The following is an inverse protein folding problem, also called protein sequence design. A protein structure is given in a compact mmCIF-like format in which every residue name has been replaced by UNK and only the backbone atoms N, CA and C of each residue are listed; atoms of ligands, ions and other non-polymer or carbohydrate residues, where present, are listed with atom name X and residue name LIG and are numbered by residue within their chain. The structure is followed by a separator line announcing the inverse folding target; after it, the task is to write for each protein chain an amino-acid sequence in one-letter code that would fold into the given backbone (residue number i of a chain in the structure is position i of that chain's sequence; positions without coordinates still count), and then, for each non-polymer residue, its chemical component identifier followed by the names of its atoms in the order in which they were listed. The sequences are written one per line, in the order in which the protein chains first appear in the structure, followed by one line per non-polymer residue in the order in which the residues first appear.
data_IF_678561765195
#
_entry.id   IF_678561765195
#
_cell.length_a   1.000
_cell.length_b   1.000
_cell.length_c   1.000
_cell.angle_alpha   90.00
_cell.angle_beta   90.00
_cell.angle_gamma   90.00
#
_symmetry.space_group_name_H-M   'P 1'
#
loop_
_entity.id
_entity.type
_entity.pdbx_description
1 polymer ?
#
# COMPACT_ATOMS: atom_id res chain seq x y z
N UNK A 1 26.11 3.60 -1.22
CA UNK A 1 26.18 1.77 -1.21
C UNK A 1 24.44 2.17 -0.52
N UNK A 2 23.77 1.71 -0.98
CA UNK A 2 22.20 1.37 -0.17
C UNK A 2 22.63 1.19 0.96
N UNK A 3 21.78 1.62 2.45
CA UNK A 3 22.22 0.88 3.08
C UNK A 3 20.71 0.10 3.20
N UNK A 4 21.29 -1.52 3.21
CA UNK A 4 19.98 -2.50 3.21
C UNK A 4 19.69 -2.27 5.08
N UNK A 5 18.52 -2.57 5.39
CA UNK A 5 17.84 -1.97 6.84
C UNK A 5 17.15 -3.47 7.04
N UNK A 6 16.50 -4.08 8.07
CA UNK A 6 15.98 -4.99 8.64
C UNK A 6 15.36 -4.39 9.78
N UNK A 7 14.12 -3.06 10.02
CA UNK A 7 13.67 -2.55 10.70
C UNK A 7 12.55 -3.48 11.16
N UNK A 8 11.61 -3.17 9.96
CA UNK A 8 10.38 -4.07 10.33
C UNK A 8 10.39 -5.69 10.57
N UNK A 9 11.55 -6.38 10.39
CA UNK A 9 11.84 -7.50 10.65
C UNK A 9 12.82 -7.63 12.33
N UNK A 10 13.54 -6.88 12.57
CA UNK A 10 14.16 -6.72 13.72
C UNK A 10 13.48 -6.91 15.27
N UNK A 11 13.48 -7.55 15.77
CA UNK A 11 12.86 -8.44 17.19
C UNK A 11 12.87 -7.10 17.95
N UNK A 12 11.17 -7.06 18.63
CA UNK A 12 11.42 -6.58 20.02
C UNK A 12 10.75 -6.99 21.26
N UNK A 13 11.19 -7.18 22.48
CA UNK A 13 10.39 -7.65 23.21
C UNK A 13 8.63 -7.12 23.37
N UNK A 14 8.13 -8.14 23.31
CA UNK A 14 6.39 -8.72 22.82
C UNK A 14 5.91 -7.45 24.35
N UNK A 15 5.40 -6.78 23.87
CA UNK A 15 4.65 -5.32 24.48
C UNK A 15 5.24 -4.27 25.53
N UNK A 16 6.63 -4.17 24.68
CA UNK A 16 7.23 -3.46 25.38
C UNK A 16 7.16 -1.98 25.06
N UNK A 17 6.80 -1.89 23.58
CA UNK A 17 6.28 -0.83 23.00
C UNK A 17 5.07 -0.37 23.25
N UNK A 18 3.97 -1.09 23.76
CA UNK A 18 2.64 -0.91 24.43
C UNK A 18 2.79 0.01 25.52
N UNK A 19 3.60 -1.13 26.71
CA UNK A 19 3.83 -0.24 27.99
C UNK A 19 4.58 0.73 27.97
N UNK A 20 5.63 1.39 27.02
CA UNK A 20 5.98 2.64 26.79
C UNK A 20 4.71 3.79 26.35
N UNK A 21 4.31 2.94 25.32
CA UNK A 21 3.11 4.07 24.92
C UNK A 21 1.66 4.42 26.04
N UNK A 22 1.29 3.37 27.14
CA UNK A 22 1.22 3.88 28.14
C UNK A 22 1.28 4.95 29.19
N UNK A 23 3.03 4.35 29.00
CA UNK A 23 3.47 5.61 30.50
C UNK A 23 3.11 7.07 29.64
N UNK A 24 2.35 7.15 28.82
CA UNK A 24 2.63 9.06 27.47
C UNK A 24 1.38 8.84 27.95
N UNK A 25 0.74 10.21 27.60
CA UNK A 25 -0.84 10.41 27.37
C UNK A 25 -1.11 10.05 25.75
N UNK A 26 -1.99 9.87 25.34
CA UNK A 26 -2.57 9.53 23.78
C UNK A 26 -2.03 10.48 22.98
N UNK A 27 -2.29 12.01 23.41
CA UNK A 27 -1.70 13.41 22.84
C UNK A 27 -0.37 13.05 22.77
N UNK A 28 0.35 12.82 23.72
CA UNK A 28 2.00 12.78 23.24
C UNK A 28 2.54 11.28 22.42
N UNK A 29 1.89 10.25 22.43
CA UNK A 29 1.57 9.31 21.10
C UNK A 29 1.38 9.92 19.71
N UNK A 30 0.48 10.55 20.04
CA UNK A 30 0.18 10.82 18.40
C UNK A 30 1.09 11.82 17.83
N UNK A 31 1.60 12.62 19.10
CA UNK A 31 3.12 13.69 18.83
C UNK A 31 3.97 13.18 18.52
N UNK A 32 4.31 11.73 19.05
CA UNK A 32 5.64 10.83 18.76
C UNK A 32 5.63 10.48 17.78
N UNK A 33 4.53 9.87 16.71
CA UNK A 33 3.96 9.64 15.73
C UNK A 33 4.11 10.56 14.33
N UNK A 34 3.89 11.61 14.80
CA UNK A 34 3.90 12.84 14.10
C UNK A 34 5.41 13.42 14.09
N UNK A 35 5.89 13.78 14.48
CA UNK A 35 7.55 13.96 14.89
C UNK A 35 8.29 13.22 14.22
N UNK A 36 7.89 11.93 14.29
CA UNK A 36 9.18 11.03 13.26
C UNK A 36 8.58 11.53 11.68
N UNK A 37 6.97 11.94 11.38
CA UNK A 37 6.96 11.81 9.82
C UNK A 37 6.88 10.69 9.69
N UNK A 38 6.16 9.92 10.11
CA UNK A 38 5.75 8.19 9.30
C UNK A 38 4.40 8.79 8.60
N UNK A 39 4.66 8.32 7.37
CA UNK A 39 3.67 8.12 6.16
C UNK A 39 2.88 7.00 5.86
N UNK A 40 1.93 6.66 5.89
CA UNK A 40 0.96 5.47 5.53
C UNK A 40 2.14 4.72 4.39
N UNK A 41 2.55 3.41 4.59
CA UNK A 41 3.11 2.58 3.59
C UNK A 41 2.48 1.91 2.74
N UNK A 42 0.88 1.95 2.77
CA UNK A 42 -0.02 1.66 1.58
C UNK A 42 -0.18 2.09 0.25
N UNK A 43 0.94 3.34 0.16
CA UNK A 43 0.21 3.72 -1.73
C UNK A 43 0.66 5.54 -1.32
N UNK A 44 -0.70 5.98 -0.65
CA UNK A 44 -1.22 7.24 -0.97
C UNK A 44 -0.23 8.20 0.22
N UNK A 45 0.42 7.99 0.95
CA UNK A 45 1.55 7.84 1.91
C UNK A 45 0.90 9.16 2.63
N UNK A 46 -0.29 9.33 3.37
CA UNK A 46 -1.08 10.08 4.04
C UNK A 46 -0.12 10.01 5.51
N UNK A 47 0.02 11.51 6.06
CA UNK A 47 1.23 11.34 7.54
C UNK A 47 0.37 10.45 8.30
N UNK A 48 0.48 9.47 9.14
CA UNK A 48 0.18 8.78 9.99
C UNK A 48 -0.78 9.99 11.33
N UNK A 49 0.23 10.79 11.75
CA UNK A 49 -0.06 11.00 13.15
C UNK A 49 -1.00 11.95 13.14
N UNK A 50 -1.27 12.60 11.66
CA UNK A 50 -2.52 13.81 11.43
C UNK A 50 -3.82 12.70 11.25
N UNK A 51 -3.90 11.52 10.46
CA UNK A 51 -4.73 10.41 10.52
C UNK A 51 -5.51 10.37 12.46
N UNK A 52 -4.76 10.33 13.12
CA UNK A 52 -4.88 9.73 14.31
C UNK A 52 -5.77 10.84 14.53
N UNK A 53 -4.55 11.78 14.94
CA UNK A 53 -5.14 13.32 15.26
C UNK A 53 -6.24 13.41 15.12
N UNK A 54 -6.79 13.75 13.80
CA UNK A 54 -8.76 13.86 13.32
C UNK A 54 -9.47 12.98 14.08
N UNK A 55 -9.10 11.92 14.43
CA UNK A 55 -9.92 10.72 14.95
C UNK A 55 -10.03 10.79 16.44
N UNK A 56 -8.61 11.61 16.95
CA UNK A 56 -8.86 12.02 18.37
C UNK A 56 -10.11 12.65 18.48
N UNK A 57 -9.88 13.69 18.21
CA UNK A 57 -10.43 14.82 18.46
C UNK A 57 -12.27 14.65 18.39
N UNK A 58 -12.37 13.96 17.75
CA UNK A 58 -13.71 13.70 17.76
C UNK A 58 -14.30 12.66 19.37
N UNK A 59 -14.41 13.74 20.18
CA UNK A 59 -14.90 12.47 21.49
C UNK A 59 -15.78 12.34 22.02
N UNK A 60 -16.38 11.29 22.64
CA UNK A 60 -17.19 10.89 23.00
C UNK A 60 -18.03 9.60 21.96
N UNK A 61 -17.20 9.76 20.83
CA UNK A 61 -17.74 9.12 19.59
C UNK A 61 -16.75 7.48 20.01
N UNK A 62 -17.59 6.08 20.07
CA UNK A 62 -16.70 5.06 19.92
C UNK A 62 -16.23 5.40 18.94
N UNK A 63 -15.03 4.69 18.90
CA UNK A 63 -14.03 4.68 17.68
C UNK A 63 -13.34 3.72 17.38
N UNK A 64 -12.43 3.49 16.27
CA UNK A 64 -11.95 2.10 15.41
C UNK A 64 -11.11 2.47 14.75
N UNK A 65 -10.09 1.53 14.94
CA UNK A 65 -8.56 0.98 13.81
C UNK A 65 -8.94 -0.32 13.26
N UNK A 66 -8.27 0.00 11.99
CA UNK A 66 -8.25 -1.06 10.73
C UNK A 66 -7.26 -1.30 10.13
N UNK A 67 -6.61 -2.66 10.58
CA UNK A 67 -5.32 -2.94 10.03
C UNK A 67 -5.91 -2.92 8.20
N UNK A 68 -5.45 -2.50 7.31
CA UNK A 68 -5.70 -2.98 6.08
C UNK A 68 -4.59 -3.97 5.32
N UNK A 69 -4.80 -5.49 5.67
CA UNK A 69 -3.79 -6.42 4.94
C UNK A 69 -4.80 -6.55 3.57
N UNK A 70 -5.01 -6.00 3.10
CA UNK A 70 -5.95 -6.38 1.13
C UNK A 70 -5.02 -6.74 0.55
N UNK A 71 -3.89 -6.40 0.49
CA UNK A 71 -2.04 -6.17 -0.11
C UNK A 71 -2.89 -6.64 -1.51
N UNK A 72 -3.92 -6.59 -2.57
CA UNK A 72 -4.48 -6.80 -3.92
C UNK A 72 -3.41 -6.37 -4.93
N UNK A 73 -2.74 -5.72 -4.42
CA UNK A 73 -1.75 -4.76 -5.71
C UNK A 73 -1.28 -5.81 -5.93
N UNK A 74 -0.71 -5.80 -8.06
CA UNK A 74 0.11 -6.62 -8.39
C UNK A 74 1.57 -6.52 -7.65
N UNK A 75 1.93 -7.84 -7.66
CA UNK A 75 3.77 -7.80 -7.55
C UNK A 75 3.93 -7.45 -5.90
N UNK A 76 2.83 -6.94 -4.78
CA UNK A 76 3.23 -6.95 -3.93
C UNK A 76 2.76 -7.85 -2.54
N UNK A 77 3.45 -8.07 -1.39
CA UNK A 77 3.42 -9.26 -0.82
C UNK A 77 4.62 -8.88 0.32
N UNK A 78 5.02 -7.95 0.77
CA UNK A 78 5.85 -7.05 1.70
C UNK A 78 4.45 -7.51 3.13
N UNK A 79 3.32 -7.08 2.89
CA UNK A 79 2.16 -7.10 3.98
C UNK A 79 2.47 -8.84 4.53
N UNK A 80 2.01 -9.66 3.70
CA UNK A 80 1.54 -11.04 3.88
C UNK A 80 3.16 -11.49 4.91
N UNK A 81 4.43 -11.39 4.26
CA UNK A 81 5.77 -11.65 5.18
C UNK A 81 5.70 -10.78 6.32
N UNK A 82 5.23 -9.47 6.55
CA UNK A 82 5.22 -8.99 8.05
C UNK A 82 3.93 -9.54 9.03
N UNK A 83 2.79 -10.32 8.58
CA UNK A 83 1.75 -11.03 9.17
C UNK A 83 2.26 -12.12 9.18
N UNK A 84 3.25 -13.18 8.39
CA UNK A 84 3.42 -13.81 8.58
C UNK A 84 4.88 -14.39 10.00
N UNK A 85 5.68 -13.07 9.94
CA UNK A 85 6.79 -13.34 10.64
C UNK A 85 6.67 -12.19 12.00
N UNK A 86 5.94 -11.64 11.45
CA UNK A 86 6.03 -10.44 12.84
C UNK A 86 4.60 -9.88 12.98
N UNK A 87 3.54 -10.96 13.08
CA UNK A 87 2.61 -10.40 13.63
C UNK A 87 2.13 -9.92 14.85
N UNK A 88 3.03 -10.05 16.09
CA UNK A 88 3.18 -10.00 17.12
C UNK A 88 3.19 -8.40 17.25
N UNK A 89 4.29 -7.51 16.41
CA UNK A 89 4.13 -5.99 16.12
C UNK A 89 3.01 -5.24 15.67
N UNK A 90 2.92 -6.40 14.47
CA UNK A 90 1.63 -5.92 13.92
C UNK A 90 0.14 -5.70 14.71
N UNK A 91 0.13 -6.08 15.90
CA UNK A 91 -0.76 -6.76 16.47
C UNK A 91 -0.58 -5.45 17.65
N UNK A 92 0.53 -4.94 18.19
CA UNK A 92 1.16 -4.40 19.28
C UNK A 92 1.11 -3.21 18.53
N UNK A 93 0.77 -2.41 17.43
CA UNK A 93 1.06 -1.49 16.40
C UNK A 93 -0.35 -0.90 16.92
N UNK A 94 -1.58 -1.75 16.52
CA UNK A 94 -2.86 -1.90 16.90
C UNK A 94 -3.17 -1.31 17.40
N UNK A 95 -2.62 -1.42 18.92
CA UNK A 95 -2.95 -1.61 20.17
C UNK A 95 -2.58 -0.22 20.81
N UNK A 96 -1.03 0.07 20.34
CA UNK A 96 -1.11 1.51 20.62
C UNK A 96 -1.61 2.43 19.52
N UNK A 97 -1.95 2.61 18.66
CA UNK A 97 -2.67 3.24 17.44
C UNK A 97 -4.01 3.44 18.04
N UNK A 98 -4.77 2.17 18.76
CA UNK A 98 -6.30 1.94 19.45
C UNK A 98 -6.18 3.18 21.01
N UNK A 99 -4.75 3.06 21.68
CA UNK A 99 -4.75 3.64 22.78
C UNK A 99 -4.64 5.36 22.58
N UNK A 100 -3.86 5.43 21.29
CA UNK A 100 -3.82 7.08 21.03
C UNK A 100 -4.89 7.59 20.28
N UNK A 101 -6.08 7.18 20.03
CA UNK A 101 -6.93 7.24 19.97
C UNK A 101 -8.30 6.77 20.17
N UNK A 102 -8.12 6.48 21.08
CA UNK A 102 -9.20 6.08 22.19
C UNK A 102 -10.23 5.11 21.87
N UNK A 103 -9.60 4.13 20.48
CA UNK A 103 -10.67 3.02 20.06
C UNK A 103 -10.56 2.04 21.27
N UNK A 104 -11.54 1.27 21.62
CA UNK A 104 -11.69 -0.28 21.92
C UNK A 104 -12.16 -1.09 21.27
N UNK A 105 -12.01 -1.01 19.87
CA UNK A 105 -11.87 -1.98 18.56
C UNK A 105 -11.38 -1.82 17.89
N UNK A 106 -10.64 -2.96 17.24
CA UNK A 106 -9.83 -3.17 16.07
C UNK A 106 -10.22 -4.18 15.17
N UNK A 107 -9.69 -4.03 13.90
CA UNK A 107 -9.92 -5.23 12.85
C UNK A 107 -8.83 -5.15 11.59
N UNK A 108 -9.01 -6.34 11.81
CA UNK A 108 -7.40 -6.63 10.23
C UNK A 108 -8.45 -7.24 9.74
N UNK A 109 -8.44 -6.57 8.40
CA UNK A 109 -9.25 -6.82 7.08
C UNK A 109 -8.14 -7.53 5.89
N UNK A 110 -8.20 -9.10 6.21
CA UNK A 110 -7.22 -10.09 5.45
C UNK A 110 -7.76 -9.84 4.50
N UNK A 111 -7.34 -9.89 2.90
CA UNK A 111 -7.87 -10.60 1.65
C UNK A 111 -8.26 -11.89 1.89
N UNK A 112 -9.04 -12.48 1.14
CA UNK A 112 -9.58 -13.63 1.02
C UNK A 112 -8.87 -14.99 0.50
N UNK A 113 -7.56 -14.30 -0.42
CA UNK A 113 -6.63 -15.35 -0.65
C UNK A 113 -5.55 -15.71 0.51
N UNK A 114 -5.71 -15.06 1.50
CA UNK A 114 -4.79 -15.40 2.65
C UNK A 114 -5.51 -15.94 3.82
N UNK A 115 -6.65 -16.39 3.58
CA UNK A 115 -7.61 -17.22 4.13
C UNK A 115 -6.88 -18.50 5.06
N UNK A 116 -5.32 -18.77 4.73
CA UNK A 116 -4.76 -19.65 5.25
C UNK A 116 -3.83 -18.84 6.46
N UNK A 117 -3.55 -17.94 6.57
CA UNK A 117 -3.35 -16.67 7.65
C UNK A 117 -4.33 -16.83 8.53
N UNK A 118 -5.49 -17.11 8.51
CA UNK A 118 -6.81 -16.80 9.44
C UNK A 118 -6.47 -17.47 10.85
N UNK A 119 -5.89 -18.72 10.64
CA UNK A 119 -5.99 -19.75 11.94
C UNK A 119 -4.61 -19.17 12.99
N UNK A 120 -3.60 -18.68 11.84
CA UNK A 120 -2.21 -18.47 13.22
C UNK A 120 -2.46 -17.02 13.34
N UNK A 121 -2.90 -15.94 12.86
CA UNK A 121 -3.70 -14.84 13.53
C UNK A 121 -4.33 -14.46 14.36
N UNK A 122 -5.43 -15.38 14.77
CA UNK A 122 -6.43 -16.20 15.51
C UNK A 122 -6.22 -16.35 16.50
N UNK A 123 -4.34 -17.48 16.39
CA UNK A 123 -3.93 -17.76 17.80
C UNK A 123 -2.74 -17.05 18.19
N UNK A 124 -2.28 -16.04 17.35
CA UNK A 124 -1.36 -14.64 18.12
C UNK A 124 -2.11 -14.12 18.73
N UNK A 125 -3.28 -12.94 18.09
CA UNK A 125 -4.49 -13.01 19.37
C UNK A 125 -4.54 -13.35 20.55
N UNK A 126 -4.99 -14.73 20.32
CA UNK A 126 -5.24 -15.68 21.90
C UNK A 126 -3.85 -15.48 22.68
N UNK A 127 -2.55 -15.21 22.26
CA UNK A 127 -1.46 -15.55 23.04
C UNK A 127 -1.73 -13.94 23.65
N UNK A 128 -1.62 -12.79 22.61
CA UNK A 128 -1.70 -11.80 23.31
C UNK A 128 -2.37 -11.45 24.27
N UNK A 129 -4.14 -12.18 24.32
CA UNK A 129 -5.21 -11.55 25.48
C UNK A 129 -4.35 -12.44 26.73
N UNK A 130 -3.78 -13.99 26.27
CA UNK A 130 -3.40 -14.66 27.49
C UNK A 130 -2.25 -13.54 28.23
N UNK A 131 -1.61 -13.19 27.63
CA UNK A 131 -0.22 -12.17 28.15
C UNK A 131 -0.64 -10.34 28.30
N UNK A 132 -2.30 -10.41 28.33
CA UNK A 132 -3.12 -8.86 28.94
C UNK A 132 -2.45 -7.98 28.17
N UNK A 133 -1.80 -8.48 26.89
CA UNK A 133 -1.42 -7.36 25.75
C UNK A 133 -2.76 -6.85 24.89
N UNK A 134 -3.50 -7.68 24.84
CA UNK A 134 -5.31 -7.11 24.41
C UNK A 134 -6.13 -7.66 25.33
N UNK A 135 -7.26 -6.76 25.17
CA UNK A 135 -8.07 -7.35 26.00
C UNK A 135 -8.93 -6.04 27.05
N UNK A 136 -10.01 -6.97 28.18
CA UNK A 136 -9.67 -5.82 29.42
C UNK A 136 -8.39 -5.66 30.37
N UNK A 137 -8.14 -4.15 30.37
CA UNK A 137 -7.05 -3.84 31.40
C UNK A 137 -6.16 -4.45 31.38
N UNK A 138 -5.33 -3.64 29.71
CA UNK A 138 -4.33 -3.97 29.24
C UNK A 138 -2.71 -3.46 30.13
N UNK A 139 -1.62 -4.26 29.99
CA UNK A 139 -0.80 -4.68 30.92
C UNK A 139 -0.74 -4.55 32.48
N UNK A 140 -1.67 -5.18 32.58
CA UNK A 140 -2.91 -5.47 33.93
C UNK A 140 -3.29 -3.66 34.70
N UNK A 141 -3.42 -2.87 33.77
CA UNK A 141 -3.59 -1.20 34.30
C UNK A 141 -5.19 -1.25 33.82
N UNK A 142 -6.01 -0.65 34.71
CA UNK A 142 -7.31 -0.42 34.52
C UNK A 142 -7.48 1.15 33.65
N UNK A 143 -7.86 1.75 32.68
CA UNK A 143 -8.55 2.36 31.70
C UNK A 143 -8.46 2.48 30.37
N UNK A 144 -7.98 1.21 29.85
CA UNK A 144 -7.55 1.09 28.37
C UNK A 144 -7.81 -0.45 28.09
N UNK A 145 -9.20 -0.99 27.27
CA UNK A 145 -9.44 -1.73 26.46
C UNK A 145 -9.37 -1.68 24.96
N UNK A 146 -9.36 -3.04 24.79
CA UNK A 146 -8.76 -3.05 23.36
C UNK A 146 -8.82 -4.49 22.75
N UNK A 147 -9.62 -4.71 22.14
CA UNK A 147 -9.89 -6.37 21.43
C UNK A 147 -9.91 -6.34 19.96
N UNK A 148 -9.37 -7.41 19.31
CA UNK A 148 -9.02 -7.55 17.38
C UNK A 148 -9.89 -8.35 17.05
N UNK A 149 -10.30 -8.44 16.04
CA UNK A 149 -11.31 -9.28 15.11
C UNK A 149 -10.64 -9.00 13.62
N UNK A 150 -10.95 -10.25 13.02
CA UNK A 150 -10.03 -10.90 11.62
C UNK A 150 -11.57 -10.93 11.04
N UNK A 151 -11.83 -9.69 9.83
CA UNK A 151 -12.30 -9.81 8.73
C UNK A 151 -12.16 -10.34 7.73
N UNK A 152 -12.54 -11.44 7.28
CA UNK A 152 -11.86 -12.26 6.01
C UNK A 152 -12.68 -11.54 4.50
N UNK A 153 -11.45 -10.59 3.85
CA UNK A 153 -12.72 -9.84 2.57
C UNK A 153 -12.89 -11.25 1.45
N UNK A 154 -13.37 -10.62 0.18
CA UNK A 154 -13.83 -11.24 -0.65
C UNK A 154 -12.66 -11.56 -2.36
N UNK A 155 -11.83 -10.95 -2.06
CA UNK A 155 -11.06 -10.88 -3.57
C UNK A 155 -11.27 -9.72 -4.23
N UNK A 156 -11.14 -8.87 -3.66
CA UNK A 156 -11.36 -7.45 -4.60
C UNK A 156 -10.34 -6.50 -4.36
N UNK A 157 -9.71 -6.23 -5.62
CA UNK A 157 -8.89 -5.20 -5.65
C UNK A 157 -9.16 -4.02 -4.85
N UNK A 158 -10.58 -3.32 -5.39
CA UNK A 158 -11.28 -2.27 -4.72
C UNK A 158 -10.76 -1.94 -3.51
N UNK A 159 -11.46 -3.08 -2.66
CA UNK A 159 -11.44 -3.13 -0.66
C UNK A 159 -10.34 -2.45 -0.58
N UNK A 160 -8.57 -2.71 -1.26
CA UNK A 160 -7.45 -2.45 -0.54
C UNK A 160 -7.78 -1.21 -0.44
N UNK A 161 -9.28 -0.26 -0.90
CA UNK A 161 -9.12 1.40 -0.90
C UNK A 161 -9.97 1.61 0.65
N UNK A 162 -9.07 2.77 1.07
CA UNK A 162 -9.96 3.15 2.62
C UNK A 162 -11.29 2.88 2.95
N UNK A 163 -12.09 3.26 1.99
CA UNK A 163 -13.56 3.79 2.04
C UNK A 163 -14.33 2.38 1.46
N UNK A 164 -13.92 1.80 0.76
CA UNK A 164 -14.34 0.80 -0.51
C UNK A 164 -13.75 -0.62 1.06
N UNK A 165 -13.17 -0.43 1.73
CA UNK A 165 -12.56 -1.52 2.74
C UNK A 165 -13.58 -1.27 3.98
N UNK A 166 -13.91 -0.12 4.22
CA UNK A 166 -14.86 0.39 5.21
C UNK A 166 -16.35 -0.33 4.86
N UNK A 167 -16.88 -0.08 3.37
CA UNK A 167 -18.31 -0.57 2.82
C UNK A 167 -18.44 -2.21 3.72
N UNK A 168 -16.71 -2.69 2.67
CA UNK A 168 -16.59 -4.37 2.92
C UNK A 168 -16.89 -5.15 3.99
N UNK A 169 -15.89 -4.31 5.07
CA UNK A 169 -16.28 -4.72 6.49
C UNK A 169 -17.92 -4.43 6.99
N UNK A 170 -18.31 -3.40 6.97
CA UNK A 170 -19.78 -3.29 6.96
C UNK A 170 -20.82 -4.54 6.20
N UNK A 171 -19.70 -5.05 5.50
CA UNK A 171 -20.66 -6.50 4.90
C UNK A 171 -21.89 -6.14 3.70
N UNK A 172 -21.05 -4.58 3.13
CA UNK A 172 -21.91 -4.05 2.44
C UNK A 172 -20.77 -4.25 0.38
N UNK A 173 -21.37 -4.13 -0.48
CA UNK A 173 -20.13 -4.21 -1.80
C UNK A 173 -19.26 -2.70 -1.58
N UNK A 174 -18.07 -3.63 -2.18
CA UNK A 174 -16.72 -2.86 -1.85
C UNK A 174 -16.36 -1.54 -2.22
N UNK A 175 -17.80 -0.61 -2.33
CA UNK A 175 -17.95 0.53 -3.39
C UNK A 175 -17.03 1.53 -2.64
N UNK A 176 -16.66 2.84 -3.21
CA UNK A 176 -15.79 3.31 -2.33
C UNK A 176 -16.88 4.61 -1.87
N UNK A 177 -16.77 5.37 -0.88
CA UNK A 177 -17.49 6.27 -0.36
C UNK A 177 -16.88 7.70 -0.88
N UNK A 178 -17.88 8.89 -0.70
CA UNK A 178 -17.67 10.19 -1.44
C UNK A 178 -16.99 10.92 -0.30
N UNK A 179 -15.70 11.57 -0.35
CA UNK A 179 -14.93 11.94 0.36
C UNK A 179 -15.06 13.74 0.19
N UNK A 180 -15.50 14.87 1.01
CA UNK A 180 -15.39 14.40 2.82
C UNK A 180 -17.09 13.54 2.83
N UNK A 181 -17.25 12.87 4.11
CA UNK A 181 -16.61 13.13 5.11
C UNK A 181 -15.72 11.81 4.64
N UNK A 182 -14.59 12.18 5.30
CA UNK A 182 -12.99 11.25 5.69
C UNK A 182 -13.26 10.15 6.57
N UNK A 183 -12.76 8.88 6.52
CA UNK A 183 -12.81 7.83 7.13
C UNK A 183 -12.23 8.22 9.05
N UNK A 184 -11.38 9.02 9.16
CA UNK A 184 -11.22 9.76 10.50
C UNK A 184 -12.24 9.88 11.66
N UNK A 185 -13.46 10.92 10.43
CA UNK A 185 -14.21 11.81 10.96
C UNK A 185 -15.76 10.95 11.03
N UNK A 186 -15.72 10.27 10.22
CA UNK A 186 -17.15 9.15 9.39
C UNK A 186 -16.64 8.08 8.93
N UNK A 187 -16.43 6.73 9.40
CA UNK A 187 -15.80 5.46 8.91
C UNK A 187 -16.43 4.51 8.92
N UNK A 188 -15.80 3.57 9.62
CA UNK A 188 -17.02 2.01 10.13
C UNK A 188 -17.96 2.57 10.80
N UNK A 189 -19.19 2.32 10.44
CA UNK A 189 -20.56 2.48 11.12
C UNK A 189 -21.07 3.95 11.34
N UNK A 190 -20.32 4.54 10.55
CA UNK A 190 -20.44 6.66 10.82
C UNK A 190 -19.63 6.91 11.67
N UNK A 191 -18.89 6.26 12.50
CA UNK A 191 -17.82 6.49 13.45
C UNK A 191 -16.22 6.50 13.19
N UNK A 192 -15.48 7.25 13.96
CA UNK A 192 -14.44 8.13 13.86
C UNK A 192 -13.30 6.58 13.30
N UNK A 193 -12.96 6.36 12.21
CA UNK A 193 -11.90 4.99 12.06
C UNK A 193 -10.85 5.28 11.68
N UNK A 194 -9.87 5.20 11.74
CA UNK A 194 -8.48 4.88 11.18
C UNK A 194 -7.93 3.91 10.46
N UNK A 195 -8.02 3.57 9.43
CA UNK A 195 -7.70 2.50 8.49
C UNK A 195 -5.77 2.60 8.66
N UNK A 196 -5.02 2.11 8.57
CA UNK A 196 -3.71 1.47 8.39
C UNK A 196 -3.04 0.51 7.72
N UNK A 197 -2.11 0.60 7.11
CA UNK A 197 -2.01 -0.67 6.47
C UNK A 197 -0.56 -1.13 7.22
N UNK A 198 -0.81 -2.62 7.20
CA UNK A 198 -0.01 -3.58 8.21
C UNK A 198 1.56 -2.80 8.34
N UNK A 199 2.20 -2.64 7.04
CA UNK A 199 3.47 -2.22 7.22
C UNK A 199 3.52 -0.80 8.15
N UNK A 200 2.44 0.15 7.89
CA UNK A 200 2.76 1.58 8.74
C UNK A 200 2.83 1.15 10.23
N UNK A 201 1.39 -0.11 10.97
CA UNK A 201 1.39 -0.21 12.06
C UNK A 201 2.99 -1.19 12.68
N UNK A 202 3.16 -1.91 11.82
CA UNK A 202 4.47 -2.40 12.35
C UNK A 202 5.83 -1.77 12.23
N UNK A 203 5.54 0.12 11.89
CA UNK A 203 6.74 0.89 12.53
C UNK A 203 6.28 1.57 13.46
N UNK A 204 5.37 1.17 14.33
CA UNK A 204 4.62 2.25 15.09
C UNK A 204 5.49 1.60 16.30
N UNK A 205 5.78 0.13 16.79
CA UNK A 205 6.36 0.23 18.41
C UNK A 205 7.58 -0.18 17.73
N UNK A 206 8.48 0.59 17.25
CA UNK A 206 9.92 1.01 16.47
C UNK A 206 9.88 2.36 16.94
N UNK A 207 9.12 3.00 16.81
CA UNK A 207 8.88 4.96 16.89
C UNK A 207 8.55 4.89 18.30
N UNK A 208 7.81 3.98 18.75
CA UNK A 208 8.20 4.25 20.44
C UNK A 208 8.99 3.85 20.95
N UNK A 209 9.82 3.09 21.14
CA UNK A 209 10.50 2.38 21.41
C UNK A 209 12.29 3.66 21.13
N UNK A 210 12.33 3.84 20.34
CA UNK A 210 13.32 4.61 19.75
C UNK A 210 13.46 5.94 19.30
N UNK A 211 11.78 6.27 19.57
CA UNK A 211 12.08 8.09 19.23
C UNK A 211 11.71 8.36 17.77
N UNK A 212 11.17 9.59 17.74
CA UNK A 212 11.12 10.11 16.63
C UNK A 212 12.20 10.58 15.76
N UNK A 213 13.36 10.87 16.74
CA UNK A 213 14.94 11.18 15.56
C UNK A 213 15.33 10.21 15.18
N UNK A 214 15.42 9.20 16.01
CA UNK A 214 15.72 7.51 15.40
C UNK A 214 15.05 7.16 13.84
N UNK A 215 13.58 7.60 14.07
CA UNK A 215 13.19 6.97 12.59
C UNK A 215 13.48 8.20 11.42
N UNK A 216 13.53 9.48 11.73
CA UNK A 216 14.00 10.71 11.00
C UNK A 216 15.31 10.40 10.41
N UNK A 217 16.81 9.58 10.82
CA UNK A 217 17.65 9.58 10.53
C UNK A 217 17.67 8.47 9.19
N UNK A 218 16.58 7.89 8.62
CA UNK A 218 16.06 6.87 7.98
C UNK A 218 15.86 7.81 6.92
N UNK A 219 16.01 7.99 5.51
CA UNK A 219 15.27 8.37 4.05
C UNK A 219 15.67 9.54 4.13
N UNK A 220 14.48 10.32 3.67
CA UNK A 220 14.47 11.78 2.55
C UNK A 220 14.35 12.70 3.95
N UNK A 221 14.21 13.83 3.42
CA UNK A 221 13.67 15.20 4.25
C UNK A 221 12.17 14.65 4.32
N UNK A 222 11.34 14.65 3.31
CA UNK A 222 9.96 14.58 3.04
C UNK A 222 9.43 12.84 3.15
N UNK A 223 10.57 12.05 2.79
CA UNK A 223 10.13 10.67 3.19
C UNK A 223 10.87 9.83 4.53
N UNK A 224 10.13 10.48 5.46
CA UNK A 224 11.53 9.56 6.39
C UNK A 224 10.89 7.96 6.71
N UNK A 225 12.04 7.54 7.30
CA UNK A 225 11.95 5.90 7.18
C UNK A 225 12.61 5.40 6.42
N UNK A 226 12.01 3.74 6.32
CA UNK A 226 12.29 3.39 5.30
C UNK A 226 11.22 2.38 4.77
N UNK A 227 11.27 1.60 3.73
CA UNK A 227 10.10 1.28 2.98
C UNK A 227 10.73 -0.66 2.54
N UNK A 228 9.63 -1.47 2.92
CA UNK A 228 9.59 -2.84 2.21
C UNK A 228 9.36 -3.05 0.83
N UNK A 229 10.03 -3.54 -0.12
CA UNK A 229 9.91 -3.60 -1.64
C UNK A 229 9.71 -5.37 -1.82
N UNK A 230 9.09 -5.49 -2.19
CA UNK A 230 8.38 -6.73 -2.77
C UNK A 230 9.36 -7.14 -4.18
N UNK A 231 9.94 -7.58 -4.55
CA UNK A 231 11.16 -7.42 -5.71
C UNK A 231 10.59 -8.86 -6.65
N UNK A 232 10.40 -8.85 -7.61
CA UNK A 232 9.72 -10.04 -8.48
C UNK A 232 9.86 -9.27 -10.12
N UNK A 233 9.71 -10.31 -11.03
CA UNK A 233 9.98 -10.32 -12.20
C UNK A 233 11.28 -10.74 -12.77
N UNK A 234 12.11 -10.21 -14.00
CA UNK A 234 13.42 -11.07 -14.49
C UNK A 234 14.64 -10.24 -13.34
N UNK A 235 14.72 -10.75 -12.68
CA UNK A 235 15.71 -10.36 -11.48
C UNK A 235 16.22 -11.74 -11.23
N UNK A 236 17.72 -11.66 -10.50
CA UNK A 236 18.66 -13.05 -9.83
C UNK A 236 18.90 -13.05 -8.50
N UNK A 237 17.86 -12.03 -7.95
CA UNK A 237 17.01 -12.36 -6.35
C UNK A 237 15.74 -11.81 -5.50
N UNK A 238 14.66 -12.17 -6.63
CA UNK A 238 13.72 -12.03 -6.16
C UNK A 238 13.18 -12.25 -4.96
N UNK A 239 12.30 -11.15 -4.08
CA UNK A 239 12.17 -11.63 -2.12
C UNK A 239 11.84 -10.41 -2.04
N UNK A 240 11.75 -10.19 -0.66
CA UNK A 240 11.28 -8.72 0.36
C UNK A 240 12.78 -8.48 0.75
N UNK A 241 12.72 -6.82 0.12
CA UNK A 241 14.19 -5.83 0.94
C UNK A 241 13.54 -4.81 1.06
N UNK A 242 14.72 -4.25 2.81
CA UNK A 242 13.95 -2.95 3.45
C UNK A 242 15.44 -2.28 2.94
N UNK A 243 14.60 -1.26 2.25
CA UNK A 243 15.80 -0.09 2.02
C UNK A 243 15.39 1.46 2.54
N UNK A 244 15.80 2.05 3.00
CA UNK A 244 15.74 3.60 3.52
C UNK A 244 15.07 3.63 1.84
N UNK A 245 13.98 5.08 2.26
CA UNK A 245 13.62 5.76 1.10
C UNK A 245 14.56 6.60 0.86
N UNK A 246 14.85 6.91 -1.18
CA UNK A 246 15.73 7.63 -1.72
C UNK A 246 17.39 6.82 -2.33
N UNK A 247 17.17 5.05 -2.11
CA UNK A 247 17.28 4.56 -2.60
C UNK A 247 17.55 4.62 -4.38
N UNK A 248 18.56 4.94 -5.23
CA UNK A 248 17.74 5.04 -6.44
C UNK A 248 17.36 3.13 -7.12
N UNK A 249 16.49 3.31 -8.21
CA UNK A 249 16.25 2.30 -9.44
C UNK A 249 17.84 1.45 -9.54
N UNK A 250 18.70 2.03 -9.85
CA UNK A 250 19.88 1.76 -10.29
C UNK A 250 21.11 1.23 -8.94
N UNK A 251 20.80 1.24 -7.66
CA UNK A 251 21.12 0.77 -6.44
C UNK A 251 20.50 -0.80 -6.47
N UNK A 252 19.18 0.00 -6.13
CA UNK A 252 18.16 -1.22 -6.08
C UNK A 252 18.44 -2.83 -7.36
N UNK A 253 18.47 -2.33 -8.86
CA UNK A 253 18.91 -3.36 -9.38
C UNK A 253 20.35 -4.12 -9.17
N UNK A 254 21.21 -3.33 -8.47
CA UNK A 254 22.78 -4.18 -8.29
C UNK A 254 22.76 -4.69 -7.12
N UNK A 255 21.53 -4.43 -5.96
CA UNK A 255 21.43 -4.95 -5.23
C UNK A 255 20.50 -6.83 -5.00
N UNK A 256 19.67 -6.72 -5.97
CA UNK A 256 19.25 -8.09 -6.68
C UNK A 256 19.35 -8.95 -7.91
N UNK A 257 20.62 -8.14 -7.96
CA UNK A 257 21.03 -8.90 -9.53
C UNK A 257 20.25 -8.48 -11.09
N UNK A 258 20.01 -7.30 -11.30
CA UNK A 258 19.35 -6.90 -11.94
C UNK A 258 19.67 -5.66 -13.24
N UNK A 259 20.84 -5.23 -13.13
CA UNK A 259 21.28 -4.01 -13.15
C UNK A 259 21.83 -4.37 -14.94
N UNK A 260 22.47 -5.61 -15.38
CA UNK A 260 22.32 -6.06 -16.79
C UNK A 260 21.29 -6.09 -17.00
N UNK A 261 20.72 -5.50 -18.47
CA UNK A 261 19.98 -6.07 -19.21
C UNK A 261 18.38 -6.10 -19.23
N UNK A 262 18.13 -5.35 -17.42
CA UNK A 262 16.65 -4.57 -16.88
C UNK A 262 16.72 -3.83 -18.35
N UNK A 263 15.44 -3.68 -19.19
CA UNK A 263 14.98 -2.39 -19.57
C UNK A 263 13.81 -1.85 -19.15
N UNK A 264 12.90 -2.25 -18.48
CA UNK A 264 12.26 -1.28 -17.29
C UNK A 264 11.43 -1.76 -16.14
N UNK A 265 11.25 -1.07 -14.98
CA UNK A 265 11.26 -1.38 -13.92
C UNK A 265 9.54 -0.72 -13.66
N UNK A 266 8.21 -1.53 -13.43
CA UNK A 266 7.35 -0.89 -12.70
C UNK A 266 7.66 -0.95 -11.05
N UNK A 267 7.40 0.48 -10.69
CA UNK A 267 7.42 0.56 -9.18
C UNK A 267 5.92 1.11 -8.80
N UNK A 268 5.56 0.38 -7.75
CA UNK A 268 4.66 0.88 -7.18
C UNK A 268 3.05 -0.19 -7.85
N UNK A 269 3.64 -1.34 -7.77
CA UNK A 269 2.79 -2.25 -9.20
C UNK A 269 1.85 -1.65 -10.23
N UNK A 270 0.75 -2.25 -10.44
CA UNK A 270 -0.14 -2.09 -11.99
C UNK A 270 -0.34 -0.54 -11.98
N UNK A 271 -1.07 0.15 -10.74
CA UNK A 271 -1.59 1.41 -10.53
C UNK A 271 0.12 2.49 -10.26
N UNK A 272 0.85 1.82 -10.46
CA UNK A 272 2.80 2.34 -10.20
C UNK A 272 3.05 3.06 -11.49
N UNK A 273 4.23 3.48 -11.38
CA UNK A 273 4.77 4.28 -12.83
C UNK A 273 6.04 2.92 -13.22
N UNK A 274 5.97 3.20 -14.84
CA UNK A 274 7.02 2.32 -15.16
C UNK A 274 8.12 3.48 -15.63
N UNK A 275 9.29 3.06 -14.96
CA UNK A 275 10.46 3.37 -15.18
C UNK A 275 11.57 2.61 -16.07
N UNK A 276 12.24 3.86 -17.25
CA UNK A 276 13.02 3.33 -18.03
C UNK A 276 14.23 3.41 -17.79
N UNK A 277 15.76 3.06 -18.32
CA UNK A 277 16.72 3.13 -18.18
C UNK A 277 17.21 4.61 -17.82
N UNK A 278 16.86 5.60 -18.29
CA UNK A 278 17.03 6.80 -18.54
C UNK A 278 16.71 7.72 -16.46
N UNK A 279 15.63 6.69 -16.22
CA UNK A 279 14.84 7.38 -14.90
C UNK A 279 15.71 6.50 -14.00
N UNK A 280 16.94 5.36 -14.36
CA UNK A 280 17.61 4.50 -12.97
C UNK A 280 17.96 5.60 -11.59
N UNK A 281 18.31 6.96 -12.26
CA UNK A 281 18.89 7.29 -11.40
C UNK A 281 18.52 8.09 -10.29
N UNK A 282 16.94 7.94 -10.63
CA UNK A 282 16.06 8.49 -9.59
C UNK A 282 15.91 8.14 -8.50
N UNK A 283 15.60 8.77 -7.56
CA UNK A 283 15.43 8.03 -6.08
C UNK A 283 13.91 7.46 -6.09
N UNK A 284 13.61 6.33 -5.28
CA UNK A 284 12.58 6.02 -5.04
C UNK A 284 11.82 6.85 -3.95
N UNK A 285 11.03 7.46 -3.37
CA UNK A 285 10.50 8.23 -2.08
C UNK A 285 9.00 9.47 -2.74
N UNK A 286 8.86 9.80 -1.99
CA UNK A 286 7.41 10.47 -2.34
C UNK A 286 7.64 11.22 -3.06
N UNK A 287 8.22 12.37 -2.88
CA UNK A 287 8.89 13.32 -3.49
C UNK A 287 9.39 12.97 -5.33
N UNK A 288 10.29 11.68 -4.86
CA UNK A 288 10.29 11.29 -6.54
C UNK A 288 10.03 9.88 -7.03
N UNK A 289 9.99 9.01 -7.20
CA UNK A 289 9.01 8.19 -7.30
C UNK A 289 8.53 7.25 -6.53
N UNK A 290 6.89 7.59 -6.39
CA UNK A 290 6.46 7.41 -5.54
C UNK A 290 6.30 5.67 -5.31
N UNK A 291 5.68 4.90 -4.02
CA UNK A 291 5.59 3.32 -4.19
C UNK A 291 5.28 3.13 -3.18
N UNK A 292 3.96 1.72 -3.41
CA UNK A 292 3.26 0.99 -2.48
C UNK A 292 4.65 0.39 -1.97
N UNK A 293 5.43 -0.41 -2.92
CA UNK A 293 6.44 -1.22 -2.24
C UNK A 293 6.59 -2.30 -3.24
N UNK A 294 5.75 -3.06 -4.26
CA UNK A 294 5.84 -3.38 -5.70
C UNK A 294 7.00 -2.94 -6.37
N UNK A 295 7.90 -3.68 -6.89
CA UNK A 295 9.19 -3.47 -8.08
C UNK A 295 9.09 -4.50 -8.84
N UNK A 296 8.74 -4.53 -10.00
CA UNK A 296 8.48 -5.56 -10.67
C UNK A 296 9.38 -5.24 -12.03
N UNK A 297 10.53 -5.92 -12.26
CA UNK A 297 11.78 -5.80 -13.31
C UNK A 297 11.49 -6.56 -14.54
N UNK A 298 11.11 -5.64 -15.60
CA UNK A 298 11.17 -6.40 -16.69
C UNK A 298 12.76 -6.43 -17.91
N UNK A 299 13.01 -7.51 -18.67
CA UNK A 299 14.37 -7.41 -19.10
C UNK A 299 13.85 -7.13 -20.40
N UNK A 300 15.11 -6.81 -21.62
CA UNK A 300 14.94 -6.80 -23.11
C UNK A 300 14.26 -8.14 -23.85
N UNK A 301 13.66 -8.97 -23.41
CA UNK A 301 12.92 -10.16 -24.04
C UNK A 301 11.06 -9.93 -23.67
N UNK A 302 11.00 -9.19 -22.79
CA UNK A 302 9.77 -8.86 -22.59
C UNK A 302 8.50 -7.86 -23.17
N UNK A 303 7.62 -7.80 -23.56
CA UNK A 303 7.02 -6.57 -24.38
C UNK A 303 6.31 -5.69 -23.37
N UNK A 304 6.90 -4.24 -23.53
CA UNK A 304 5.76 -3.51 -22.57
C UNK A 304 4.92 -3.10 -23.14
N UNK A 305 4.23 -3.75 -24.54
CA UNK A 305 2.67 -3.43 -25.20
C UNK A 305 1.85 -4.72 -24.57
N UNK A 306 2.77 -5.68 -23.83
CA UNK A 306 1.81 -6.80 -23.83
C UNK A 306 1.58 -7.13 -21.83
N UNK A 307 2.83 -6.16 -21.31
CA UNK A 307 2.53 -5.53 -19.80
C UNK A 307 1.63 -4.82 -19.33
N UNK A 308 1.53 -3.78 -20.42
CA UNK A 308 0.43 -2.49 -20.62
C UNK A 308 -1.01 -3.36 -20.33
N UNK A 309 -0.62 -4.10 -21.67
CA UNK A 309 -2.39 -4.54 -21.53
C UNK A 309 -2.99 -5.57 -20.73
N UNK A 310 -1.98 -6.26 -19.67
CA UNK A 310 -2.08 -7.18 -18.86
C UNK A 310 -2.90 -6.17 -17.41
N UNK A 311 -1.94 -4.97 -17.30
CA UNK A 311 -2.26 -4.27 -16.25
C UNK A 311 -3.90 -3.16 -16.45
N UNK A 312 -4.30 -3.11 -17.60
CA UNK A 312 -5.77 -2.50 -18.11
C UNK A 312 -6.70 -3.64 -18.15
N UNK A 313 -6.65 -4.57 -18.64
CA UNK A 313 -7.20 -5.77 -17.96
C UNK A 313 -7.24 -6.10 -16.59
N UNK A 314 -6.68 -6.52 -15.65
CA UNK A 314 -6.58 -6.18 -14.63
C UNK A 314 -7.52 -5.28 -13.91
N UNK A 315 -7.06 -3.64 -14.14
CA UNK A 315 -8.26 -2.64 -13.75
C UNK A 315 -9.35 -2.75 -14.98
N UNK A 316 -9.54 -3.05 -15.74
CA UNK A 316 -10.92 -3.36 -16.15
C UNK A 316 -11.96 -4.58 -15.28
N UNK A 317 -11.09 -5.70 -14.43
CA UNK A 317 -12.16 -6.88 -14.07
C UNK A 317 -12.08 -5.93 -12.51
N UNK A 318 -10.95 -5.24 -12.01
CA UNK A 318 -10.97 -5.14 -10.60
C UNK A 318 -12.03 -3.77 -10.30
N UNK A 319 -12.79 -2.85 -11.02
CA UNK A 319 -12.78 -1.77 -11.34
C UNK A 319 -14.67 -1.93 -10.58
N UNK A 320 -14.70 -1.65 -9.52
CA UNK A 320 -16.09 -1.37 -8.75
C UNK A 320 -17.52 -1.29 -9.51
N UNK A 321 -17.22 -0.42 -10.88
CA UNK A 321 -18.26 -0.19 -11.62
C UNK A 321 -18.91 1.06 -10.77
N UNK A 322 -18.96 1.82 -10.06
CA UNK A 322 -19.57 2.86 -9.25
C UNK A 322 -19.40 4.38 -10.08
N UNK A 323 -18.52 4.71 -10.41
CA UNK A 323 -18.34 5.86 -11.19
C UNK A 323 -18.20 5.30 -12.72
N UNK A 324 -18.65 6.80 -13.34
CA UNK A 324 -18.49 6.47 -14.85
C UNK A 324 -17.11 6.41 -15.64
N UNK A 325 -16.36 7.50 -15.14
CA UNK A 325 -14.50 7.74 -15.64
C UNK A 325 -13.96 6.31 -15.41
N UNK A 326 -14.15 5.67 -14.54
CA UNK A 326 -12.90 4.19 -14.37
C UNK A 326 -13.95 3.32 -14.81
N UNK A 327 -15.26 2.85 -14.83
CA UNK A 327 -15.69 1.81 -15.28
C UNK A 327 -15.91 1.94 -16.67
N UNK A 328 -16.23 2.98 -17.55
CA UNK A 328 -16.24 3.01 -18.92
C UNK A 328 -14.85 3.19 -19.45
N UNK A 329 -13.92 4.63 -18.60
CA UNK A 329 -12.56 4.66 -19.45
C UNK A 329 -12.18 3.29 -19.03
N UNK A 330 -11.66 2.53 -18.10
CA UNK A 330 -10.98 1.22 -17.88
C UNK A 330 -11.41 0.05 -19.60
N UNK A 331 -12.81 0.34 -19.58
CA UNK A 331 -13.33 -0.64 -20.71
C UNK A 331 -12.70 0.07 -22.29
N UNK A 332 -13.02 1.26 -22.71
CA UNK A 332 -12.20 2.10 -23.36
C UNK A 332 -11.00 1.99 -23.27
N UNK A 333 -10.08 2.09 -22.50
CA UNK A 333 -8.53 1.92 -22.93
C UNK A 333 -8.12 0.73 -23.29
N UNK A 334 -8.73 -0.62 -22.89
CA UNK A 334 -8.91 -2.26 -23.37
C UNK A 334 -9.11 -1.83 -24.82
N UNK A 335 -10.15 -1.61 -25.12
CA UNK A 335 -10.83 -1.60 -26.37
C UNK A 335 -9.81 -0.70 -27.30
N UNK A 336 -9.33 0.45 -27.11
CA UNK A 336 -8.06 1.23 -27.24
C UNK A 336 -6.85 0.52 -27.68
N UNK A 337 -6.21 -0.49 -26.42
CA UNK A 337 -5.00 -1.16 -26.18
C UNK A 337 -5.07 -2.18 -27.42
N UNK A 338 -6.49 -2.71 -27.94
CA UNK A 338 -6.59 -3.95 -28.50
C UNK A 338 -6.46 -3.51 -30.18
N UNK A 339 -6.54 -2.42 -30.35
CA UNK A 339 -6.47 -2.23 -31.66
C UNK A 339 -4.99 -2.05 -32.07
N UNK A 340 -3.95 -1.47 -31.14
CA UNK A 340 -2.78 -2.32 -31.65
C UNK A 340 -2.68 -3.50 -31.92
N UNK A 341 -2.82 -4.60 -31.30
CA UNK A 341 -2.80 -6.05 -31.38
C UNK A 341 -3.45 -6.40 -33.31
N UNK A 342 -4.15 -5.52 -33.35
CA UNK A 342 -5.19 -5.98 -34.80
C UNK A 342 -4.75 -5.17 -36.09
N UNK A 343 -3.13 -4.69 -35.28
CA UNK A 343 -2.72 -3.28 -36.50
C UNK A 343 -3.57 -2.25 -37.03
N UNK A 344 -4.55 -1.71 -35.90
CA UNK A 344 -5.64 -0.66 -36.01
C UNK A 344 -5.10 0.59 -35.43
N UNK A 345 -4.13 0.58 -34.65
CA UNK A 345 -3.59 1.30 -33.75
C UNK A 345 -2.70 2.78 -34.23
N UNK A 346 -3.07 3.60 -33.82
CA UNK A 346 -2.15 4.87 -34.21
C UNK A 346 -1.58 5.73 -33.20
N UNK A 347 -1.16 6.68 -33.51
CA UNK A 347 -0.26 7.83 -33.04
C UNK A 347 -1.56 9.19 -32.29
N UNK A 348 -2.59 8.74 -33.24
CA UNK A 348 -3.74 9.21 -32.87
C UNK A 348 -4.80 8.93 -31.54
N UNK A 349 -4.79 7.08 -31.66
CA UNK A 349 -5.32 6.53 -30.86
C UNK A 349 -4.44 5.97 -29.21
N UNK A 350 -2.78 6.64 -29.34
CA UNK A 350 -2.41 7.16 -28.41
C UNK A 350 -2.55 7.99 -27.79
N UNK A 351 -2.99 9.22 -28.23
CA UNK A 351 -3.47 10.68 -27.63
C UNK A 351 -4.96 10.88 -27.49
N UNK A 352 -5.35 9.93 -28.12
CA UNK A 352 -7.06 9.68 -27.53
C UNK A 352 -7.71 9.16 -25.89
N UNK A 353 -6.14 8.08 -26.11
CA UNK A 353 -6.49 7.49 -24.60
C UNK A 353 -5.41 8.26 -23.51
N UNK A 354 -5.23 9.21 -23.78
CA UNK A 354 -3.87 9.89 -23.02
C UNK A 354 -4.91 11.11 -22.85
N UNK A 355 -5.65 11.65 -23.28
CA UNK A 355 -6.98 12.51 -23.00
C UNK A 355 -8.37 11.64 -22.44
N UNK A 356 -8.13 10.64 -22.34
CA UNK A 356 -9.48 9.73 -21.51
C UNK A 356 -8.68 9.47 -20.12
N UNK A 357 -6.95 9.31 -20.10
CA UNK A 357 -6.16 8.89 -19.09
C UNK A 357 -6.26 10.02 -17.96
N UNK A 358 -6.81 11.62 -18.87
CA UNK A 358 -6.69 12.73 -17.44
C UNK A 358 -8.07 12.63 -17.18
N UNK A 359 -8.81 12.31 -18.08
CA UNK A 359 -10.09 12.84 -17.60
C UNK A 359 -10.67 11.38 -16.63
N UNK A 360 -9.93 10.52 -16.64
CA UNK A 360 -9.94 9.44 -15.43
C UNK A 360 -8.97 9.26 -14.24
N UNK A 361 -8.08 10.41 -14.06
CA UNK A 361 -6.96 10.71 -12.79
C UNK A 361 -7.96 12.05 -12.43
N UNK A 362 -8.80 12.66 -13.22
CA UNK A 362 -9.54 14.06 -12.45
C UNK A 362 -11.03 13.75 -12.15
N UNK A 363 -11.57 12.95 -12.89
CA UNK A 363 -12.81 12.83 -12.42
C UNK A 363 -13.48 11.53 -11.90
N UNK A 364 -12.59 10.51 -11.54
CA UNK A 364 -12.48 9.47 -11.26
C UNK A 364 -12.73 9.52 -9.03
N UNK A 365 -14.25 8.87 -8.73
CA UNK A 365 -14.23 9.45 -7.56
C UNK A 365 -13.29 8.70 -5.90
N UNK A 366 -12.55 7.86 -6.43
CA UNK A 366 -11.50 7.17 -5.53
C UNK A 366 -9.88 6.63 -6.09
N UNK A 367 -8.75 6.60 -5.37
CA UNK A 367 -7.62 6.33 -6.26
C UNK A 367 -7.46 5.22 -6.40
N UNK A 368 -8.54 3.79 -6.73
CA UNK A 368 -8.50 3.06 -8.11
C UNK A 368 -8.30 4.02 -9.39
N UNK A 369 -9.55 4.50 -9.59
CA UNK A 369 -9.54 5.16 -10.99
C UNK A 369 -8.60 6.17 -10.90
N UNK A 370 -8.42 7.06 -10.33
CA UNK A 370 -7.41 8.04 -10.66
C UNK A 370 -5.97 7.34 -11.04
N UNK A 371 -5.66 6.07 -10.34
CA UNK A 371 -4.19 5.69 -11.02
C UNK A 371 -3.95 4.56 -11.68
N UNK A 372 -5.31 4.05 -12.61
CA UNK A 372 -5.21 3.20 -13.37
C UNK A 372 -4.59 3.80 -14.85
N UNK A 373 -4.73 5.53 -14.97
CA UNK A 373 -3.64 5.55 -15.82
C UNK A 373 -2.62 6.23 -15.62
N UNK A 374 -1.79 5.79 -14.84
CA UNK A 374 -0.36 5.72 -14.29
C UNK A 374 1.01 4.81 -15.22
N UNK A 375 0.34 3.80 -15.01
CA UNK A 375 1.43 2.92 -15.84
C UNK A 375 1.07 2.67 -17.66
N UNK A 376 -0.44 3.67 -18.01
CA UNK A 376 -0.31 3.40 -19.29
C UNK A 376 0.11 4.93 -19.64
N UNK A 377 0.45 6.15 -18.72
CA UNK A 377 0.75 7.21 -19.49
C UNK A 377 2.59 6.81 -19.36
N UNK A 378 3.26 6.28 -18.50
CA UNK A 378 4.58 5.75 -18.44
C UNK A 378 5.32 5.19 -19.12
N UNK A 379 4.02 3.88 -19.41
CA UNK A 379 4.53 2.86 -20.84
C UNK A 379 4.57 3.52 -22.10
N UNK A 380 3.41 4.05 -22.35
CA UNK A 380 2.79 4.69 -23.93
C UNK A 380 4.41 6.10 -24.10
N UNK A 381 4.94 6.75 -23.19
CA UNK A 381 5.57 8.07 -23.26
C UNK A 381 7.13 7.37 -23.56
N UNK A 382 7.35 5.75 -22.97
CA UNK A 382 8.37 5.52 -22.27
C UNK A 382 8.78 4.55 -23.82
N UNK A 383 7.89 4.09 -24.41
CA UNK A 383 7.78 2.40 -25.27
C UNK A 383 6.65 2.57 -26.62
N UNK A 384 6.38 4.00 -26.43
CA UNK A 384 5.87 4.17 -27.29
C UNK A 384 5.76 3.26 -29.13
N UNK A 385 7.36 2.84 -29.40
CA UNK A 385 7.05 2.17 -30.58
C UNK A 385 6.83 0.78 -30.08
N UNK A 386 7.02 -0.03 -29.49
CA UNK A 386 6.26 -1.02 -29.08
C UNK A 386 5.03 -1.18 -29.06
N UNK A 387 4.57 0.12 -28.81
CA UNK A 387 2.71 0.11 -28.53
C UNK A 387 2.50 0.10 -29.86
N UNK A 388 3.35 0.88 -31.01
CA UNK A 388 3.08 0.81 -32.23
C UNK A 388 3.09 -0.73 -33.23
N UNK A 389 4.03 -0.90 -33.32
CA UNK A 389 4.39 -1.96 -33.92
C UNK A 389 4.28 -3.42 -33.23
N UNK A 390 2.61 -3.09 -32.41
CA UNK A 390 2.76 -4.54 -31.70
C UNK A 390 2.06 -5.21 -32.52
N UNK A 391 1.37 -4.87 -33.45
CA UNK A 391 0.40 -5.67 -34.57
C UNK A 391 1.33 -6.39 -35.76
N UNK A 392 2.30 -6.08 -35.94
CA UNK A 392 3.65 -6.97 -36.75
C UNK A 392 4.04 -7.62 -36.28
N UNK A 393 3.49 -8.75 -35.35
CA UNK A 393 3.20 -9.80 -35.30
C UNK A 393 4.50 -10.63 -35.12
N UNK A 394 5.84 -10.44 -34.85
CA UNK A 394 7.07 -11.11 -34.83
C UNK A 394 8.49 -11.49 -34.05
N UNK A 395 8.31 -9.78 -33.45
CA UNK A 395 9.32 -9.65 -32.10
C UNK A 395 9.47 -10.39 -31.16
N UNK A 396 8.28 -10.40 -30.42
CA UNK A 396 8.27 -11.05 -29.08
C UNK A 396 7.15 -12.07 -28.87
N UNK A 397 8.01 -13.49 -29.46
CA UNK A 397 7.19 -14.83 -29.09
C UNK A 397 8.21 -15.68 -27.94
N UNK A 398 8.34 -14.62 -26.64
CA UNK A 398 9.34 -15.44 -25.68
C UNK A 398 9.10 -15.29 -24.35
#
# INVERSE_FOLDING_TARGET
MARKLDVVFSDIEPGSALRAALAMTPSDVIGLVSRSKLRGRGGAGFPTGIKWDTARRHEGAEKYIVCNADEGEPGTFKDKNILERQTAKVLEGMAIGAYAIGASEGFIYLRGEYKYLVSDLARKIGEMKSQNLIGPDICHEKGFCFDIHIKLGSGSYVCGEETALLESLESRRGEPRNKPPYPAESGFLGRPTVVNNVETLSFVPHILLNGADWFQQFGTEKSTGSKLFSVSGDCGKPGIYEFEFGITIRELLKEIEADAGTKAVQIGGASGFCACADDFDKPICFEGIPTGGSIIIFNKSRSMFRVLKNFVEFFQEESCGQCVPCREGCSRMLEGIEKFEKGKGSSKTINDLLELSETMSLASKCGFGQSVPNSFRTIASKFKDEILSAGEGELWQS
#
